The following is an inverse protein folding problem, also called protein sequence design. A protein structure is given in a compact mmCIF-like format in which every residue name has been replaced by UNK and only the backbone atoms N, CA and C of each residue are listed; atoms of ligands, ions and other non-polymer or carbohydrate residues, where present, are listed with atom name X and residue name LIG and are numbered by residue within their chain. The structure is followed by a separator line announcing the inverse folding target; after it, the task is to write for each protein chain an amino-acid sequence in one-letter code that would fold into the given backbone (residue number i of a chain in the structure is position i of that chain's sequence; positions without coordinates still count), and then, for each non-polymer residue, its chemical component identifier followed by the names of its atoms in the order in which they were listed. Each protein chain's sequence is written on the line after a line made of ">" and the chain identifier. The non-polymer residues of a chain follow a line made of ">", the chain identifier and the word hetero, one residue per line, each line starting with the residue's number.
data_IF_143795721896
#
_entry.id   IF_143795721896
#
_cell.length_a   1.000
_cell.length_b   1.000
_cell.length_c   1.000
_cell.angle_alpha   90.00
_cell.angle_beta   90.00
_cell.angle_gamma   90.00
#
_symmetry.space_group_name_H-M   'P 1'
#
loop_
_entity.id
_entity.type
_entity.pdbx_description
1 polymer ?
#
# COMPACT_ATOMS: atom_id res chain seq x y z
N UNK A 1 2.56 4.46 6.13
CA UNK A 1 3.16 4.90 5.88
C UNK A 1 3.56 5.18 3.83
N UNK A 2 4.09 5.97 3.55
CA UNK A 2 4.07 5.35 1.90
C UNK A 2 5.19 5.39 1.14
N UNK A 3 5.56 4.95 0.42
CA UNK A 3 6.86 4.67 -0.21
C UNK A 3 6.97 5.14 -1.38
N UNK A 4 7.90 5.50 -1.73
CA UNK A 4 9.01 6.01 -3.47
C UNK A 4 9.81 4.99 -3.65
N UNK A 5 9.66 4.77 -5.02
CA UNK A 5 10.11 3.82 -5.45
C UNK A 5 10.28 4.45 -7.03
N UNK A 6 12.15 4.65 -6.68
CA UNK A 6 13.00 5.36 -8.16
C UNK A 6 13.33 4.54 -9.05
N UNK A 7 12.46 4.50 -10.23
CA UNK A 7 12.78 3.19 -11.53
C UNK A 7 13.02 4.30 -12.32
N UNK A 8 14.04 3.37 -13.47
CA UNK A 8 14.53 4.13 -14.58
C UNK A 8 13.26 4.52 -15.57
N UNK A 9 12.24 3.98 -15.92
CA UNK A 9 11.09 4.51 -16.48
C UNK A 9 9.95 5.22 -15.89
N UNK A 10 10.59 6.09 -14.45
CA UNK A 10 9.41 6.44 -13.72
C UNK A 10 9.57 6.74 -12.05
N UNK A 11 8.69 7.48 -11.73
CA UNK A 11 9.01 7.34 -10.47
C UNK A 11 7.30 7.06 -9.61
N UNK A 12 7.35 5.86 -9.07
CA UNK A 12 6.08 5.30 -8.39
C UNK A 12 6.34 5.54 -7.04
N UNK A 13 4.61 5.47 -6.70
CA UNK A 13 3.98 6.04 -5.02
C UNK A 13 3.52 4.97 -4.42
N UNK A 14 4.21 3.91 -3.68
CA UNK A 14 3.14 2.67 -3.49
C UNK A 14 2.81 3.24 -1.87
N UNK A 15 1.35 3.62 -1.47
CA UNK A 15 0.31 4.38 -0.81
C UNK A 15 0.49 6.25 -1.26
N UNK A 16 -0.15 6.59 -0.81
CA UNK A 16 0.24 8.22 -0.70
C UNK A 16 -0.41 9.11 0.61
N UNK A 17 -0.74 8.05 1.74
CA UNK A 17 -0.68 8.40 3.25
C UNK A 17 -2.21 8.57 3.81
N UNK A 18 -2.63 9.30 4.69
CA UNK A 18 -3.61 9.57 5.72
C UNK A 18 -4.22 10.49 4.79
N UNK A 19 -5.82 10.04 5.14
CA UNK A 19 -6.45 11.09 4.60
C UNK A 19 -7.11 12.79 5.78
N UNK A 20 -6.97 13.77 5.18
CA UNK A 20 -7.69 14.90 6.07
C UNK A 20 -8.57 14.68 6.32
N UNK A 21 -9.47 14.79 7.69
CA UNK A 21 -11.07 14.60 7.93
C UNK A 21 -10.76 15.09 9.44
N UNK A 22 -11.48 16.29 9.27
CA UNK A 22 -11.67 16.50 11.14
C UNK A 22 -12.27 15.42 12.01
N UNK A 23 -12.97 14.72 11.47
CA UNK A 23 -13.40 13.17 12.24
C UNK A 23 -12.74 12.14 12.05
N UNK A 24 -12.17 12.02 11.74
CA UNK A 24 -10.69 11.36 11.66
C UNK A 24 -9.94 11.44 12.26
N UNK A 25 -9.76 13.05 12.59
CA UNK A 25 -8.58 13.61 12.88
C UNK A 25 -8.78 13.94 14.39
N UNK A 26 -10.29 14.39 14.69
CA UNK A 26 -10.28 13.77 16.55
C UNK A 26 -10.55 12.71 16.93
N UNK A 27 -10.00 11.61 16.13
CA UNK A 27 -10.24 9.94 16.37
C UNK A 27 -8.58 9.44 16.82
N UNK A 28 -7.95 9.95 15.33
CA UNK A 28 -6.53 9.26 15.97
C UNK A 28 -5.21 10.39 15.91
N UNK A 29 -6.18 11.72 15.79
CA UNK A 29 -5.05 12.23 16.36
C UNK A 29 -3.48 12.49 15.01
N UNK A 30 -3.65 12.49 14.07
CA UNK A 30 -2.24 11.65 13.14
C UNK A 30 -1.60 13.34 12.94
N UNK A 31 -0.27 12.33 13.82
CA UNK A 31 1.30 13.63 12.86
C UNK A 31 1.45 13.57 11.51
N UNK A 32 0.95 14.62 10.57
CA UNK A 32 1.03 14.17 9.18
C UNK A 32 1.83 15.14 9.00
N UNK A 33 2.88 14.46 7.70
CA UNK A 33 3.50 15.42 6.47
C UNK A 33 2.32 15.49 5.58
N UNK A 34 2.96 16.66 5.04
CA UNK A 34 2.63 16.85 3.49
C UNK A 34 3.21 15.98 2.57
N UNK A 35 2.24 15.33 1.22
CA UNK A 35 2.98 14.45 0.35
C UNK A 35 3.36 15.51 -0.36
N UNK A 36 3.57 16.64 -0.71
CA UNK A 36 4.79 17.64 -1.27
C UNK A 36 6.31 17.60 -0.24
N UNK A 37 5.74 18.11 0.84
CA UNK A 37 6.67 17.83 2.15
C UNK A 37 7.73 16.79 1.91
N UNK A 38 7.18 15.40 2.19
CA UNK A 38 7.49 14.25 1.71
C UNK A 38 8.05 14.11 0.93
N UNK A 39 7.89 14.18 -0.51
CA UNK A 39 8.49 14.05 -1.61
C UNK A 39 9.67 15.37 -2.13
N UNK A 40 9.83 16.03 -1.67
CA UNK A 40 10.51 17.44 -1.71
C UNK A 40 11.60 16.95 -0.81
N UNK A 41 11.57 16.22 0.81
CA UNK A 41 12.61 15.66 1.50
C UNK A 41 13.36 14.44 0.94
N UNK A 42 12.87 13.35 -0.14
CA UNK A 42 13.55 12.56 -0.95
C UNK A 42 13.69 13.04 -2.24
N UNK A 43 14.30 14.43 -2.62
CA UNK A 43 14.53 15.05 -4.00
C UNK A 43 13.26 15.10 -5.32
N UNK A 44 12.27 14.88 -5.05
CA UNK A 44 10.70 14.68 -6.26
C UNK A 44 10.03 15.38 -6.06
N UNK A 45 9.38 15.88 -6.96
CA UNK A 45 8.19 16.91 -6.80
C UNK A 45 6.93 16.27 -7.33
N UNK A 46 5.83 16.58 -7.11
CA UNK A 46 4.98 15.81 -7.15
C UNK A 46 4.00 15.56 -8.79
N UNK A 47 5.02 16.27 -9.88
CA UNK A 47 4.95 16.08 -11.38
C UNK A 47 5.61 15.41 -11.99
N UNK A 48 6.88 14.69 -11.13
CA UNK A 48 7.43 13.44 -11.64
C UNK A 48 7.10 12.37 -11.23
N UNK A 49 5.87 12.68 -10.44
CA UNK A 49 5.26 11.07 -9.87
C UNK A 49 4.40 10.83 -11.10
N UNK A 50 4.51 9.68 -11.61
CA UNK A 50 4.64 8.66 -13.07
C UNK A 50 3.27 7.65 -12.88
N UNK A 51 3.35 7.26 -11.80
CA UNK A 51 2.22 6.24 -11.13
C UNK A 51 2.25 5.94 -9.80
N UNK A 52 0.86 5.48 -9.27
CA UNK A 52 0.60 5.54 -7.80
C UNK A 52 0.24 3.76 -7.59
N UNK A 53 0.07 3.13 -6.69
CA UNK A 53 -0.15 2.20 -6.63
C UNK A 53 -0.33 1.72 -5.39
N UNK A 54 -1.68 1.75 -4.66
CA UNK A 54 -1.97 1.38 -3.41
C UNK A 54 -2.34 -0.26 -3.02
N UNK A 55 -2.11 -0.10 -1.45
CA UNK A 55 -1.85 -1.49 -1.10
C UNK A 55 -3.35 -1.97 -0.72
N UNK A 56 -4.37 -0.96 -0.19
CA UNK A 56 -5.75 -0.75 -0.33
C UNK A 56 -6.16 0.63 0.11
N UNK A 57 -7.74 0.70 -0.32
CA UNK A 57 -8.16 2.03 -0.38
C UNK A 57 -8.49 2.39 0.56
N UNK A 58 -8.21 2.09 2.01
CA UNK A 58 -9.09 2.63 3.30
C UNK A 58 -8.08 4.48 3.33
N UNK A 59 -8.32 5.14 4.24
CA UNK A 59 -8.17 6.74 4.09
C UNK A 59 -6.76 7.10 4.41
N UNK A 60 -6.23 5.98 5.39
CA UNK A 60 -4.62 6.24 5.81
C UNK A 60 -3.69 5.62 4.69
N UNK A 61 -4.43 4.92 3.59
CA UNK A 61 -3.71 4.72 2.22
C UNK A 61 -3.62 5.65 1.00
N UNK A 62 -4.71 5.73 1.05
CA UNK A 62 -5.20 6.58 -0.67
C UNK A 62 -5.99 8.05 -0.39
N UNK A 63 -5.16 8.35 0.77
CA UNK A 63 -5.29 10.08 1.15
C UNK A 63 -4.99 11.16 0.16
N UNK A 64 -3.61 10.62 -0.02
CA UNK A 64 -2.96 11.71 -1.45
C UNK A 64 -3.31 11.78 -2.79
N UNK A 65 -4.44 10.48 -2.90
CA UNK A 65 -4.45 10.16 -4.50
C UNK A 65 -5.45 11.36 -5.08
N UNK A 66 -6.46 12.10 -4.68
CA UNK A 66 -6.91 13.32 -5.15
C UNK A 66 -5.80 14.73 -5.54
N UNK A 67 -4.55 14.17 -5.05
CA UNK A 67 -3.21 15.19 -5.25
C UNK A 67 -2.78 15.22 -6.59
N UNK A 68 -2.53 13.94 -6.74
CA UNK A 68 -2.45 13.35 -8.20
C UNK A 68 -3.43 13.15 -9.33
N UNK A 69 -4.03 14.04 -9.68
CA UNK A 69 -5.00 14.00 -10.79
C UNK A 69 -4.28 13.49 -12.22
N UNK A 70 -4.65 12.41 -13.34
CA UNK A 70 -4.17 12.48 -14.81
C UNK A 70 -2.99 11.00 -13.99
N UNK A 71 -2.54 10.99 -13.14
CA UNK A 71 -1.49 9.58 -12.68
C UNK A 71 -2.04 8.33 -12.69
N UNK A 72 -1.74 7.72 -13.29
CA UNK A 72 -2.46 6.15 -13.39
C UNK A 72 -1.99 5.79 -11.71
N UNK A 73 -3.60 5.15 -11.03
CA UNK A 73 -3.46 4.22 -10.04
C UNK A 73 -3.63 3.04 -10.30
N UNK A 74 -2.69 1.96 -10.01
CA UNK A 74 -3.06 0.65 -9.66
C UNK A 74 -3.87 0.15 -7.94
N UNK A 75 -4.91 -0.68 -8.71
CA UNK A 75 -5.81 -1.40 -7.56
C UNK A 75 -6.05 -2.28 -7.76
N UNK A 76 -6.14 -3.33 -7.02
CA UNK A 76 -7.14 -4.59 -6.83
C UNK A 76 -8.91 -4.46 -7.65
N UNK A 77 -9.52 -5.09 -8.44
CA UNK A 77 -11.08 -4.69 -8.84
C UNK A 77 -11.60 -5.29 -7.05
N UNK A 78 -11.15 -6.30 -6.61
CA UNK A 78 -12.22 -6.05 -5.42
C UNK A 78 -12.21 -5.18 -4.33
N UNK A 79 -10.79 -4.34 -4.39
CA UNK A 79 -10.71 -3.14 -3.70
C UNK A 79 -11.53 -1.65 -4.13
N UNK A 80 -11.01 -1.88 -5.37
CA UNK A 80 -11.84 -0.87 -6.04
C UNK A 80 -13.55 -0.78 -5.66
N UNK A 81 -14.05 -2.24 -6.08
CA UNK A 81 -15.50 -2.67 -5.49
C UNK A 81 -15.68 -2.00 -4.41
N UNK A 82 -15.03 -2.55 -3.69
CA UNK A 82 -15.03 -2.37 -1.71
C UNK A 82 -15.10 -1.01 -1.56
N UNK A 83 -14.60 -0.21 -2.07
CA UNK A 83 -14.56 1.90 -2.04
C UNK A 83 -15.41 1.96 -2.21
N UNK A 84 -16.24 1.42 -3.43
CA UNK A 84 -17.97 2.42 -3.53
C UNK A 84 -19.12 1.59 -2.23
N UNK A 85 -18.66 0.89 -1.56
CA UNK A 85 -19.42 0.75 -0.75
C UNK A 85 -19.50 1.88 0.65
N UNK A 86 -20.63 2.39 1.37
CA UNK A 86 -20.92 3.11 1.93
C UNK A 86 -19.67 3.16 3.41
N UNK A 87 -19.26 3.59 3.80
CA UNK A 87 -18.40 3.98 5.08
C UNK A 87 -16.59 3.15 4.88
N UNK A 88 -16.50 2.15 4.00
CA UNK A 88 -14.98 2.17 3.50
C UNK A 88 -14.27 2.77 3.48
N UNK A 89 -14.35 3.57 2.78
CA UNK A 89 -13.28 4.67 2.75
C UNK A 89 -13.99 6.08 2.67
N UNK A 90 -13.24 7.27 2.51
CA UNK A 90 -13.83 8.82 2.68
C UNK A 90 -14.21 9.20 1.16
N UNK A 91 -15.15 10.14 0.78
CA UNK A 91 -15.55 10.65 -0.30
C UNK A 91 -14.82 10.85 -1.31
N UNK A 92 -14.48 10.39 -2.44
CA UNK A 92 -13.37 11.58 -2.90
C UNK A 92 -11.86 10.83 -2.60
N UNK A 93 -11.53 9.60 -2.48
CA UNK A 93 -10.26 8.87 -2.35
C UNK A 93 -9.99 8.62 -3.48
N UNK A 94 -11.32 7.72 -3.88
CA UNK A 94 -11.14 5.94 -5.14
C UNK A 94 -11.44 6.87 -5.68
N UNK A 95 -12.65 7.93 -6.13
CA UNK A 95 -13.31 8.24 -7.46
C UNK A 95 -13.03 9.85 -7.63
N UNK A 96 -12.85 10.80 -7.89
CA UNK A 96 -12.35 11.77 -7.75
C UNK A 96 -12.21 12.49 -9.15
N UNK A 97 -12.39 14.08 -9.41
CA UNK A 97 -11.95 14.70 -10.61
C UNK A 97 -10.43 14.17 -11.53
N UNK A 98 -10.84 13.79 -12.05
CA UNK A 98 -9.23 13.14 -13.20
C UNK A 98 -8.70 11.89 -12.54
N UNK A 99 -8.97 11.11 -11.63
CA UNK A 99 -8.52 10.17 -11.31
C UNK A 99 -8.70 8.69 -12.52
N UNK A 100 -7.16 8.63 -13.06
CA UNK A 100 -6.91 7.35 -13.70
C UNK A 100 -6.74 5.87 -12.84
N UNK A 101 -7.67 5.46 -12.91
CA UNK A 101 -7.65 4.13 -12.06
C UNK A 101 -7.50 2.72 -12.78
N UNK A 102 -6.40 2.47 -12.90
CA UNK A 102 -5.61 1.09 -13.09
C UNK A 102 -6.53 -0.21 -12.64
N UNK A 103 -7.54 -0.87 -12.90
CA UNK A 103 -8.03 -1.99 -12.17
C UNK A 103 -7.48 -3.05 -12.41
N UNK A 104 -6.72 -3.86 -11.52
CA UNK A 104 -5.69 -5.32 -11.77
C UNK A 104 -6.93 -6.61 -11.36
N UNK A 105 -6.46 -7.41 -11.43
CA UNK A 105 -6.82 -9.08 -11.19
C UNK A 105 -5.96 -9.99 -10.88
N UNK A 106 -5.66 -10.26 -9.89
CA UNK A 106 -3.87 -10.70 -9.00
C UNK A 106 -2.72 -10.14 -9.54
N UNK A 107 -2.09 -10.95 -10.01
CA UNK A 107 -0.44 -10.17 -10.22
C UNK A 107 -0.08 -9.41 -11.12
N UNK A 108 0.08 -8.35 -11.55
CA UNK A 108 0.86 -7.83 -12.87
C UNK A 108 1.74 -6.84 -12.70
N UNK A 109 3.29 -7.19 -13.37
CA UNK A 109 4.01 -6.73 -13.24
C UNK A 109 3.82 -5.35 -14.09
N UNK A 110 4.12 -4.03 -13.54
CA UNK A 110 3.36 -3.11 -13.78
C UNK A 110 4.78 -1.81 -14.21
N UNK A 111 6.11 -2.53 -14.20
CA UNK A 111 7.18 -1.36 -14.79
C UNK A 111 8.58 -3.03 -14.64
N UNK A 112 9.11 -2.90 -15.57
CA UNK A 112 9.84 -4.12 -15.58
C UNK A 112 10.79 -4.55 -13.88
N UNK A 113 10.59 -5.37 -13.55
CA UNK A 113 11.01 -5.67 -11.98
C UNK A 113 10.21 -4.93 -10.97
N UNK A 114 8.80 -4.57 -11.57
CA UNK A 114 8.13 -3.85 -10.24
C UNK A 114 6.68 -4.95 -10.22
N UNK A 115 6.94 -6.04 -9.99
CA UNK A 115 5.53 -6.51 -9.69
C UNK A 115 4.24 -6.01 -8.53
N UNK A 116 3.06 -5.95 -8.82
CA UNK A 116 2.02 -5.88 -7.81
C UNK A 116 1.87 -7.45 -7.42
N UNK A 117 1.50 -7.79 -6.61
CA UNK A 117 0.95 -9.30 -5.75
C UNK A 117 -0.28 -8.98 -5.03
N UNK A 118 -1.23 -9.88 -5.81
CA UNK A 118 -2.28 -9.85 -4.98
C UNK A 118 -2.11 -10.70 -3.40
N UNK A 119 -2.18 -9.86 -2.68
CA UNK A 119 -1.95 -10.37 -1.30
C UNK A 119 -3.52 -9.89 -0.22
N UNK A 120 -4.44 -10.69 -0.16
CA UNK A 120 -5.87 -10.34 0.06
C UNK A 120 -5.64 -10.88 1.27
N UNK A 121 -6.80 -10.38 2.55
CA UNK A 121 -6.55 -10.62 4.05
C UNK A 121 -7.40 -9.85 4.84
N UNK A 122 -6.25 -8.93 4.87
CA UNK A 122 -6.53 -7.04 5.63
C UNK A 122 -7.85 -6.78 4.71
N UNK A 123 -7.84 -6.10 3.42
CA UNK A 123 -9.05 -6.27 2.78
C UNK A 123 -8.66 -7.42 2.00
N UNK A 124 -9.90 -7.38 0.90
CA UNK A 124 -10.53 -8.80 -0.03
C UNK A 124 -9.59 -8.18 -1.35
N UNK A 125 -9.31 -7.17 -1.32
CA UNK A 125 -8.69 -6.55 -2.25
C UNK A 125 -7.28 -6.09 -2.37
N UNK A 126 -6.60 -6.59 -0.92
CA UNK A 126 -5.12 -5.95 -0.89
C UNK A 126 -4.09 -6.68 -1.57
N UNK A 127 -2.88 -5.49 -2.25
CA UNK A 127 -2.28 -5.89 -2.58
C UNK A 127 -0.41 -5.64 -1.79
N UNK A 128 1.07 -6.14 -2.78
CA UNK A 128 1.92 -5.59 -2.08
C UNK A 128 2.65 -5.71 -3.21
N UNK A 129 3.93 -4.53 -3.08
CA UNK A 129 5.03 -4.62 -4.14
C UNK A 129 6.07 -5.38 -4.16
N UNK A 130 6.48 -5.95 -4.78
CA UNK A 130 8.01 -6.34 -5.15
C UNK A 130 8.35 -5.61 -6.06
N UNK A 131 9.72 -5.15 -5.51
CA UNK A 131 10.77 -4.65 -6.30
C UNK A 131 11.71 -5.31 -6.16
N UNK A 132 12.03 -6.09 -7.68
CA UNK A 132 13.68 -6.51 -8.41
C UNK A 132 14.82 -5.95 -8.27
N UNK A 133 15.99 -6.31 -7.20
CA UNK A 133 16.67 -5.38 -6.98
C UNK A 133 17.90 -6.53 -7.00
N UNK A 134 19.73 -6.08 -7.49
CA UNK A 134 20.63 -6.94 -7.78
C UNK A 134 21.02 -7.82 -6.58
N UNK A 135 20.24 -7.15 -5.33
CA UNK A 135 20.98 -8.10 -4.34
C UNK A 135 19.49 -9.05 -3.57
N UNK A 136 18.86 -9.18 -4.47
CA UNK A 136 17.22 -9.96 -4.03
C UNK A 136 16.06 -9.06 -4.21
N UNK A 137 14.83 -9.80 -3.78
CA UNK A 137 13.43 -8.95 -4.03
C UNK A 137 13.14 -8.14 -2.97
N UNK A 138 12.59 -6.86 -2.96
CA UNK A 138 12.23 -6.09 -1.81
C UNK A 138 11.04 -5.79 -1.67
N UNK A 139 10.08 -6.12 -0.91
CA UNK A 139 8.55 -6.17 -0.72
C UNK A 139 8.30 -4.74 -0.02
N UNK A 140 7.60 -4.26 -0.37
CA UNK A 140 6.44 -3.35 0.37
C UNK A 140 4.99 -3.78 0.27
N UNK A 141 4.94 -4.35 1.65
CA UNK A 141 4.10 -5.29 2.13
C UNK A 141 2.68 -4.63 2.45
N UNK A 142 2.91 -3.22 2.17
CA UNK A 142 1.72 -2.27 2.67
C UNK A 142 1.04 -2.73 4.24
N UNK A 143 -0.30 -3.45 4.04
CA UNK A 143 -0.96 -3.79 5.61
C UNK A 143 -0.86 -4.97 5.54
N UNK A 144 -0.62 -6.34 4.41
CA UNK A 144 -0.48 -7.21 4.78
C UNK A 144 0.13 -7.85 6.32
N UNK A 145 0.57 -7.25 7.13
CA UNK A 145 0.49 -7.06 8.55
C UNK A 145 0.99 -6.20 8.76
N UNK A 146 1.02 -5.93 10.24
CA UNK A 146 0.38 -4.58 10.87
C UNK A 146 1.91 -4.16 11.82
N UNK A 147 2.88 -5.28 11.87
CA UNK A 147 3.96 -5.51 12.59
C UNK A 147 4.88 -6.78 11.87
N UNK A 148 6.53 -5.95 11.77
CA UNK A 148 7.62 -6.95 11.60
C UNK A 148 7.28 -7.84 12.76
N UNK A 149 7.30 -8.07 13.95
CA UNK A 149 6.78 -9.68 14.56
C UNK A 149 5.54 -10.46 14.28
N UNK A 150 4.69 -10.17 13.75
CA UNK A 150 3.28 -10.38 13.24
C UNK A 150 4.15 -11.09 12.05
N UNK A 151 4.40 -10.74 10.90
CA UNK A 151 5.11 -11.29 9.56
C UNK A 151 6.11 -11.99 9.80
N UNK A 152 7.11 -11.83 11.06
CA UNK A 152 8.35 -12.67 11.33
C UNK A 152 7.98 -14.00 12.06
N UNK A 153 7.08 -14.27 12.75
CA UNK A 153 5.85 -15.48 13.56
C UNK A 153 4.78 -15.42 13.39
N UNK A 154 3.67 -15.80 12.17
CA UNK A 154 2.12 -15.40 12.36
C UNK A 154 1.70 -16.25 13.49
N UNK A 155 2.55 -17.48 14.73
CA UNK A 155 1.73 -18.09 15.08
C UNK A 155 1.86 -17.48 16.37
N UNK A 156 2.64 -16.89 17.02
CA UNK A 156 3.24 -16.28 18.52
C UNK A 156 3.05 -14.53 18.12
N UNK A 157 3.33 -14.29 17.05
CA UNK A 157 3.28 -12.78 17.00
C UNK A 157 2.16 -12.04 17.75
N UNK A 158 1.73 -10.81 17.97
CA UNK A 158 0.63 -10.10 18.07
C UNK A 158 -0.03 -10.00 16.97
N UNK A 159 -1.48 -10.65 16.81
CA UNK A 159 -2.37 -11.21 16.22
C UNK A 159 -3.55 -9.59 15.54
N UNK A 160 -2.95 -8.69 16.17
CA UNK A 160 -3.57 -7.53 15.58
C UNK A 160 -4.18 -7.54 14.15
N UNK A 161 -3.07 -7.33 12.89
CA UNK A 161 -3.62 -7.32 11.74
C UNK A 161 -4.44 -8.67 11.53
N UNK A 162 -4.69 -10.10 11.48
CA UNK A 162 -5.22 -11.49 11.54
C UNK A 162 -6.49 -11.17 12.47
N UNK A 163 -6.95 -10.04 13.40
CA UNK A 163 -8.20 -10.04 14.61
C UNK A 163 -9.21 -8.84 13.40
N UNK A 164 -8.21 -8.07 12.43
CA UNK A 164 -8.82 -6.73 11.73
C UNK A 164 -8.95 -7.56 10.39
N UNK A 165 -8.51 -8.28 9.88
CA UNK A 165 -8.79 -8.69 8.62
C UNK A 165 -10.02 -9.65 8.55
N UNK A 166 -10.76 -8.97 7.10
CA UNK A 166 -11.67 -9.22 6.53
C UNK A 166 -11.73 -10.37 6.40
N UNK A 167 -10.34 -11.31 6.00
CA UNK A 167 -10.80 -12.75 5.63
C UNK A 167 -9.10 -13.17 6.22
N UNK A 168 -9.58 -14.32 7.27
CA UNK A 168 -7.78 -14.88 8.15
C UNK A 168 -6.93 -15.67 7.54
N UNK A 169 -8.27 -16.70 6.73
CA UNK A 169 -7.53 -17.39 5.76
C UNK A 169 -6.63 -17.13 4.89
N UNK A 170 -6.94 -16.07 4.14
CA UNK A 170 -5.99 -15.49 2.96
C UNK A 170 -5.21 -14.37 3.36
N UNK A 171 -5.62 -14.18 4.77
CA UNK A 171 -4.39 -13.17 5.82
C UNK A 171 -3.12 -14.19 5.76
N UNK A 172 -3.20 -15.32 6.39
CA UNK A 172 -2.46 -16.30 6.54
C UNK A 172 -1.63 -16.86 5.43
N UNK A 173 -2.10 -17.23 4.52
CA UNK A 173 -2.26 -17.36 3.14
C UNK A 173 -0.65 -16.53 2.41
N UNK A 174 -1.51 -14.98 2.52
CA UNK A 174 -0.32 -14.16 1.90
C UNK A 174 0.65 -13.91 2.39
N UNK A 175 0.72 -14.06 4.00
CA UNK A 175 1.93 -13.73 4.56
C UNK A 175 2.65 -15.26 4.38
N UNK A 176 2.23 -16.21 4.44
CA UNK A 176 3.32 -17.41 3.44
C UNK A 176 3.57 -17.08 2.44
N UNK A 177 2.72 -16.79 1.44
CA UNK A 177 3.18 -16.52 0.11
C UNK A 177 4.06 -15.63 0.06
N UNK A 178 4.33 -13.98 0.92
CA UNK A 178 5.48 -13.25 1.01
C UNK A 178 6.89 -13.60 1.43
N UNK A 179 6.77 -14.78 2.11
CA UNK A 179 8.11 -15.08 2.87
C UNK A 179 8.01 -16.32 1.79
N UNK A 180 7.65 -17.40 1.43
CA UNK A 180 7.96 -18.39 -0.10
C UNK A 180 8.63 -17.14 -1.20
N UNK A 181 8.61 -15.75 -1.57
CA UNK A 181 9.54 -15.43 -2.22
C UNK A 181 11.07 -15.01 -1.89
N UNK A 182 11.35 -14.95 -0.67
CA UNK A 182 12.52 -15.00 0.34
C UNK A 182 12.92 -13.49 0.07
N UNK A 183 12.29 -12.30 0.38
CA UNK A 183 12.82 -10.67 -0.07
C UNK A 183 13.91 -11.17 1.15
N UNK A 184 14.76 -9.93 0.57
CA UNK A 184 16.33 -9.44 1.22
C UNK A 184 15.33 -8.38 2.26
N UNK A 185 14.63 -7.81 2.16
CA UNK A 185 13.75 -6.70 2.74
C UNK A 185 12.55 -6.48 2.58
N UNK A 186 11.44 -6.38 3.92
CA UNK A 186 10.02 -6.17 3.59
C UNK A 186 9.92 -4.76 4.59
N UNK A 187 8.71 -3.97 4.55
CA UNK A 187 8.63 -3.41 4.70
C UNK A 187 6.44 -3.37 4.88
N UNK A 188 6.28 -2.81 5.69
CA UNK A 188 4.97 -2.63 6.43
C UNK A 188 4.50 -1.39 6.57
N UNK A 189 3.36 -0.75 6.36
CA UNK A 189 3.18 0.64 6.41
C UNK A 189 2.90 0.53 7.53
N UNK A 190 2.24 0.75 8.95
CA UNK A 190 2.13 0.74 10.26
C UNK A 190 3.09 -0.21 11.09
N UNK A 191 4.33 -0.06 11.01
CA UNK A 191 5.84 -0.70 11.65
C UNK A 191 7.36 0.13 10.53
N UNK A 192 7.73 1.10 11.76
CA UNK A 192 8.94 1.57 11.29
C UNK A 192 10.05 0.83 11.00
N UNK A 193 10.28 -0.36 11.76
CA UNK A 193 10.95 -1.08 11.68
C UNK A 193 10.87 -1.81 10.41
N UNK A 194 12.00 -2.61 10.08
CA UNK A 194 12.30 -3.42 8.03
C UNK A 194 12.46 -5.05 8.76
N UNK A 195 12.09 -5.62 7.94
CA UNK A 195 12.19 -7.40 8.16
C UNK A 195 13.60 -7.54 7.33
N UNK A 196 14.67 -8.21 7.73
CA UNK A 196 15.53 -8.97 6.91
C UNK A 196 15.78 -10.44 7.77
N UNK A 197 16.18 -11.17 6.85
CA UNK A 197 16.21 -12.34 6.99
C UNK A 197 17.37 -13.18 8.19
#
# INVERSE_FOLDING_TARGET
>A
MAYLVLHPAGCLLFDTGFAEDPAIDEIYHPVRRSLDDALHAAGVKRDEVTAVANCHLHFDHCGGNPLLPGVPIFVQRREFEAAREPGYTLPGLAEFDGADIRVLDGDAEILPGLTLLATPGHTNGHQSLMVDTRSGPVILAGQAAYTVDEYADPQNGHIWGLKAAADQHQYRRSLQRLRELQPQRLYLAHDTRVWQP
#
